data_IF_545368075832
#
_entry.id   IF_545368075832
#
_cell.length_a   1.000
_cell.length_b   1.000
_cell.length_c   1.000
_cell.angle_alpha   90.00
_cell.angle_beta   90.00
_cell.angle_gamma   90.00
#
_symmetry.space_group_name_H-M   'P 1'
#
loop_
_entity.id
_entity.type
_entity.pdbx_description
1 polymer ?
#
# COMPACT_ATOMS: atom_id res chain seq x y z
N UNK A 1 21.99 0.56 11.64
CA UNK A 1 22.10 -0.44 11.81
C UNK A 1 21.74 -1.57 10.52
N UNK A 2 23.09 -2.65 10.35
CA UNK A 2 22.72 -3.43 9.21
C UNK A 2 21.43 -4.63 9.42
N UNK A 3 20.59 -5.29 9.29
CA UNK A 3 19.77 -5.87 8.93
C UNK A 3 19.39 -6.56 7.96
N UNK A 4 18.80 -7.95 8.08
CA UNK A 4 17.84 -8.56 6.74
C UNK A 4 16.65 -7.68 6.41
N UNK A 5 17.01 -7.04 5.35
CA UNK A 5 16.10 -6.40 4.64
C UNK A 5 14.18 -6.67 4.45
N UNK A 6 14.39 -8.07 4.07
CA UNK A 6 13.74 -9.23 3.25
C UNK A 6 12.73 -9.68 5.08
N UNK A 7 11.33 -9.61 4.63
CA UNK A 7 10.42 -10.08 5.68
C UNK A 7 9.90 -11.32 5.48
N UNK A 8 8.87 -10.93 4.06
CA UNK A 8 8.28 -11.93 3.76
C UNK A 8 8.52 -12.26 2.37
N UNK A 9 9.42 -13.35 1.55
CA UNK A 9 9.51 -13.91 0.50
C UNK A 9 8.16 -14.69 -0.40
N UNK A 10 7.63 -14.17 -1.13
CA UNK A 10 6.40 -15.27 -1.92
C UNK A 10 5.32 -15.55 -0.76
N UNK A 11 5.04 -14.71 0.00
CA UNK A 11 4.44 -14.56 1.41
C UNK A 11 4.73 -15.85 2.36
N UNK A 12 5.84 -16.06 2.80
CA UNK A 12 6.54 -16.81 3.58
C UNK A 12 7.72 -16.17 4.38
N UNK A 13 7.71 -16.50 5.66
CA UNK A 13 8.81 -15.79 6.67
C UNK A 13 10.26 -16.20 5.61
N UNK A 14 11.23 -15.33 5.96
CA UNK A 14 12.64 -16.11 5.48
C UNK A 14 13.28 -16.93 5.72
N UNK A 15 12.58 -17.36 7.06
CA UNK A 15 12.98 -18.58 8.03
C UNK A 15 12.16 -19.79 8.14
N UNK A 16 10.97 -19.34 7.26
CA UNK A 16 10.03 -20.60 6.97
C UNK A 16 10.54 -21.77 5.71
N UNK A 17 11.42 -23.09 6.10
CA UNK A 17 11.57 -23.96 5.03
C UNK A 17 11.18 -25.06 4.94
N UNK A 18 9.24 -24.86 5.11
CA UNK A 18 8.65 -26.11 5.60
C UNK A 18 8.49 -26.43 3.62
N UNK A 19 7.94 -27.73 3.03
CA UNK A 19 7.73 -27.79 1.50
C UNK A 19 6.85 -26.49 1.06
N UNK A 20 6.00 -26.35 1.43
CA UNK A 20 4.91 -25.54 1.27
C UNK A 20 5.71 -24.11 0.76
N UNK A 21 6.33 -23.29 1.87
CA UNK A 21 7.12 -22.18 1.45
C UNK A 21 8.30 -22.06 0.12
N UNK A 22 8.91 -23.42 0.10
CA UNK A 22 9.82 -23.57 -0.34
C UNK A 22 9.18 -24.22 -1.99
N UNK A 23 7.99 -24.73 -1.89
CA UNK A 23 7.10 -24.39 -3.26
C UNK A 23 6.49 -23.04 -3.35
N UNK A 24 6.46 -22.63 -2.78
CA UNK A 24 5.83 -20.86 -3.09
C UNK A 24 7.02 -20.51 -4.37
N UNK A 25 8.57 -20.46 -2.96
CA UNK A 25 9.70 -20.00 -3.55
C UNK A 25 10.32 -20.69 -4.93
N UNK A 26 10.46 -21.79 -5.42
CA UNK A 26 10.88 -22.60 -6.45
C UNK A 26 9.63 -21.99 -7.35
N UNK A 27 8.60 -22.46 -7.42
CA UNK A 27 7.66 -22.22 -8.17
C UNK A 27 7.43 -20.54 -8.90
N UNK A 28 7.78 -19.68 -7.47
CA UNK A 28 7.01 -18.57 -7.88
C UNK A 28 5.68 -18.14 -7.11
N UNK A 29 4.90 -19.22 -6.48
CA UNK A 29 3.63 -18.82 -6.23
C UNK A 29 3.37 -17.76 -5.71
N UNK A 30 2.09 -17.29 -6.04
CA UNK A 30 1.80 -16.13 -4.32
C UNK A 30 0.71 -16.85 -3.75
N UNK A 31 0.59 -16.80 -2.69
CA UNK A 31 -0.38 -17.03 -1.52
C UNK A 31 -1.80 -16.84 -1.51
N UNK A 32 -1.81 -15.17 -1.98
CA UNK A 32 -2.84 -14.08 -1.62
C UNK A 32 -3.76 -13.87 -2.53
N UNK A 33 -4.19 -14.58 -3.30
CA UNK A 33 -5.28 -14.19 -3.95
C UNK A 33 -4.74 -13.55 -5.65
N UNK A 34 -3.96 -13.96 -6.08
CA UNK A 34 -3.15 -13.25 -7.20
C UNK A 34 -4.21 -13.45 -8.23
N UNK A 35 -4.23 -12.62 -9.33
CA UNK A 35 -4.96 -12.41 -10.66
C UNK A 35 -4.77 -14.04 -11.49
N UNK A 36 -3.62 -14.20 -11.32
CA UNK A 36 -3.09 -15.85 -11.20
C UNK A 36 -1.91 -16.21 -10.19
N UNK A 37 -1.85 -17.39 -10.35
CA UNK A 37 -1.00 -18.41 -9.23
C UNK A 37 0.02 -17.91 -8.91
N UNK A 38 0.90 -16.87 -9.59
CA UNK A 38 1.94 -16.87 -10.03
C UNK A 38 2.32 -15.30 -9.53
N UNK A 39 3.47 -14.95 -8.58
CA UNK A 39 3.76 -13.52 -8.12
C UNK A 39 4.09 -12.61 -9.80
N UNK A 40 3.49 -11.62 -9.85
CA UNK A 40 3.84 -10.84 -11.23
C UNK A 40 4.38 -9.34 -11.17
N UNK A 41 5.05 -9.70 -10.07
CA UNK A 41 5.81 -8.55 -9.43
C UNK A 41 6.92 -7.99 -10.02
N UNK A 42 7.43 -6.89 -10.64
CA UNK A 42 8.32 -6.90 -11.39
C UNK A 42 8.44 -7.41 -12.91
N UNK A 43 9.26 -8.31 -13.14
CA UNK A 43 9.54 -8.91 -14.33
C UNK A 43 8.41 -10.51 -14.65
N UNK A 44 7.81 -10.76 -15.50
CA UNK A 44 6.54 -11.85 -15.96
C UNK A 44 7.63 -13.18 -15.34
N UNK A 45 8.93 -13.47 -16.29
CA UNK A 45 9.69 -14.49 -15.81
C UNK A 45 10.75 -14.60 -14.47
N UNK A 46 11.24 -13.26 -13.82
CA UNK A 46 11.56 -13.56 -12.85
C UNK A 46 10.82 -12.30 -11.71
N UNK A 47 10.28 -12.50 -11.21
CA UNK A 47 9.16 -12.24 -10.29
C UNK A 47 9.65 -11.66 -9.04
N UNK A 48 9.59 -10.08 -8.60
CA UNK A 48 10.58 -9.93 -7.08
C UNK A 48 9.51 -10.31 -6.30
N UNK A 49 9.53 -11.58 -5.69
CA UNK A 49 9.11 -12.03 -5.04
C UNK A 49 9.01 -11.30 -3.37
N UNK A 50 9.41 -10.12 -3.10
CA UNK A 50 9.31 -9.18 -1.94
C UNK A 50 7.99 -8.94 -1.23
N UNK A 51 7.26 -9.36 -0.58
CA UNK A 51 6.14 -9.37 -0.10
C UNK A 51 6.48 -8.22 1.12
N UNK A 52 7.33 -7.92 1.71
CA UNK A 52 7.19 -7.36 3.23
C UNK A 52 8.20 -7.51 3.27
N UNK A 53 8.64 -6.22 3.12
CA UNK A 53 10.78 -5.38 4.43
C UNK A 53 10.76 -4.69 5.48
N UNK A 54 12.07 -5.27 6.21
CA UNK A 54 12.18 -4.56 7.07
C UNK A 54 13.05 -3.20 7.11
N UNK A 55 12.50 -2.34 7.61
CA UNK A 55 13.23 -0.66 7.86
C UNK A 55 13.65 0.04 9.40
N UNK A 56 14.69 0.37 9.43
CA UNK A 56 14.51 1.49 10.83
C UNK A 56 13.71 0.83 11.80
N UNK A 57 15.04 0.15 12.57
CA UNK A 57 13.90 -0.42 14.34
C UNK A 57 13.15 -1.58 13.90
N UNK A 58 13.24 -2.41 13.06
CA UNK A 58 12.66 -3.30 12.68
C UNK A 58 11.27 -3.50 12.54
N UNK A 59 10.22 -1.84 11.87
CA UNK A 59 9.75 -1.44 11.14
C UNK A 59 9.04 -2.21 9.80
N UNK A 60 7.98 -2.20 9.77
CA UNK A 60 7.88 -2.99 8.54
C UNK A 60 6.80 -2.63 7.77
N UNK A 61 7.30 -2.93 6.02
CA UNK A 61 6.65 -2.02 5.40
C UNK A 61 5.79 -3.26 3.71
N UNK A 62 4.43 -3.16 3.98
CA UNK A 62 4.11 -4.21 2.41
C UNK A 62 4.15 -3.48 1.29
N UNK A 63 5.17 -3.81 0.30
CA UNK A 63 5.60 -3.76 -0.65
C UNK A 63 4.59 -4.46 -1.85
N UNK A 64 3.87 -5.16 -1.43
CA UNK A 64 2.98 -5.82 -2.70
C UNK A 64 1.29 -5.49 -2.95
N UNK A 65 0.62 -5.11 -3.30
CA UNK A 65 -0.77 -4.43 -2.96
C UNK A 65 -1.27 -6.13 -2.58
N UNK A 66 -1.02 -6.95 -3.68
CA UNK A 66 -1.48 -8.22 -3.10
C UNK A 66 -1.06 -8.60 -1.69
N UNK A 67 -0.77 -8.70 -1.42
CA UNK A 67 -0.48 -9.23 0.24
C UNK A 67 -1.55 -8.50 1.51
N UNK A 68 -2.24 -7.39 0.56
CA UNK A 68 -3.58 -6.89 1.68
C UNK A 68 -4.90 -7.82 1.46
N UNK A 69 -4.79 -8.92 0.03
CA UNK A 69 -5.88 -9.79 -0.33
C UNK A 69 -5.79 -11.03 1.04
N UNK A 70 -5.21 -11.22 1.77
CA UNK A 70 -4.75 -12.07 2.73
C UNK A 70 -6.61 -12.36 3.63
N UNK A 71 -7.03 -13.67 2.83
CA UNK A 71 -8.22 -14.01 3.78
C UNK A 71 -9.64 -12.63 3.48
N UNK A 72 -9.45 -11.96 2.18
CA UNK A 72 -10.08 -11.16 1.87
C UNK A 72 -10.61 -10.38 3.02
N UNK A 73 -10.22 -10.00 4.25
CA UNK A 73 -10.38 -9.58 5.43
C UNK A 73 -10.80 -7.92 5.10
N UNK A 74 -10.14 -7.27 3.95
CA UNK A 74 -10.08 -6.21 3.37
C UNK A 74 -11.63 -5.75 2.93
N UNK A 75 -11.85 -6.77 2.19
CA UNK A 75 -13.46 -6.58 1.31
C UNK A 75 -14.53 -6.66 2.67
N UNK A 76 -14.13 -7.60 3.53
CA UNK A 76 -15.52 -7.40 4.85
C UNK A 76 -15.59 -5.93 5.28
N UNK A 77 -14.46 -5.74 5.55
CA UNK A 77 -14.21 -4.27 6.83
C UNK A 77 -14.79 -3.23 5.55
N UNK A 78 -14.95 -3.44 4.32
CA UNK A 78 -15.31 -2.51 3.30
C UNK A 78 -16.93 -2.19 3.24
N UNK A 79 -17.40 -3.62 3.33
CA UNK A 79 -18.80 -4.05 3.18
C UNK A 79 -19.24 -3.22 4.35
N UNK A 80 -19.26 -3.40 5.61
CA UNK A 80 -19.83 -3.18 6.07
C UNK A 80 -19.39 -1.89 6.60
N UNK A 81 -18.90 -1.10 5.63
CA UNK A 81 -18.56 0.60 5.80
C UNK A 81 -19.56 0.74 4.93
N UNK A 82 -19.61 -0.12 3.54
CA UNK A 82 -20.58 0.48 2.09
C UNK A 82 -22.07 0.36 2.32
N UNK A 83 -22.27 -0.81 2.98
CA UNK A 83 -23.43 -1.36 3.03
C UNK A 83 -24.26 -1.94 4.74
N UNK A 84 -25.43 -1.52 4.71
CA UNK A 84 -26.16 -2.12 6.10
C UNK A 84 -26.10 -3.76 6.08
N UNK A 85 -26.39 -4.00 7.30
CA UNK A 85 -25.88 -5.10 7.45
C UNK A 85 -26.99 -6.01 6.73
N UNK A 86 -26.84 -7.26 6.47
CA UNK A 86 -27.74 -7.99 5.87
C UNK A 86 -27.84 -8.11 4.40
N UNK A 87 -27.65 -7.23 3.49
CA UNK A 87 -27.37 -6.95 2.36
C UNK A 87 -26.66 -8.56 1.74
N UNK A 88 -26.71 -8.87 0.57
CA UNK A 88 -26.02 -9.48 -0.08
C UNK A 88 -25.09 -8.80 -1.23
N UNK A 89 -23.91 -9.13 -1.13
CA UNK A 89 -22.52 -8.01 -1.49
C UNK A 89 -21.60 -9.35 -2.73
N UNK A 90 -21.52 -9.05 -3.51
CA UNK A 90 -20.35 -9.54 -4.74
C UNK A 90 -19.29 -8.49 -4.91
N UNK A 91 -17.97 -8.64 -5.60
CA UNK A 91 -17.07 -7.63 -5.56
C UNK A 91 -16.67 -7.86 -7.45
N UNK A 92 -16.08 -6.89 -7.56
CA UNK A 92 -15.27 -7.45 -8.84
C UNK A 92 -13.96 -6.37 -8.40
N UNK A 93 -12.86 -6.96 -9.61
CA UNK A 93 -11.69 -6.47 -9.77
C UNK A 93 -11.38 -5.58 -11.06
N UNK A 94 -10.87 -4.63 -10.62
CA UNK A 94 -10.01 -3.62 -11.80
C UNK A 94 -11.06 -3.01 -12.82
N UNK A 95 -12.07 -2.62 -12.14
CA UNK A 95 -12.97 -2.01 -12.59
C UNK A 95 -12.69 -0.63 -13.37
N UNK A 96 -12.87 -0.59 -14.84
CA UNK A 96 -12.70 0.75 -15.61
C UNK A 96 -13.98 1.67 -14.59
N UNK A 97 -12.98 3.49 -14.18
CA UNK A 97 -14.01 4.08 -14.02
C UNK A 97 -14.16 5.43 -15.37
N UNK A 98 -14.87 5.80 -15.73
CA UNK A 98 -14.71 6.92 -16.61
C UNK A 98 -15.51 7.87 -16.46
N UNK A 99 -14.85 9.77 -16.74
CA UNK A 99 -14.75 10.67 -16.57
C UNK A 99 -16.40 11.25 -17.15
N UNK A 100 -16.76 12.49 -17.40
CA UNK A 100 -18.03 12.44 -18.19
C UNK A 100 -17.84 12.87 -19.65
N UNK A 101 -17.00 12.87 -19.82
CA UNK A 101 -16.90 12.70 -21.38
C UNK A 101 -16.26 11.33 -21.88
N UNK A 102 -16.36 10.22 -21.09
CA UNK A 102 -16.16 8.93 -21.57
C UNK A 102 -14.68 8.38 -21.75
N UNK A 103 -14.11 9.36 -21.29
CA UNK A 103 -12.30 8.69 -21.01
C UNK A 103 -12.24 8.41 -19.84
N UNK A 104 -10.89 7.49 -19.68
CA UNK A 104 -10.43 6.27 -19.03
C UNK A 104 -9.96 7.61 -17.45
N UNK A 105 -10.65 7.33 -16.68
CA UNK A 105 -10.20 7.90 -15.34
C UNK A 105 -9.47 6.94 -14.07
N UNK A 106 -9.21 5.67 -14.55
CA UNK A 106 -8.40 4.89 -14.15
C UNK A 106 -9.16 3.68 -13.75
N UNK A 107 -8.81 2.83 -13.62
CA UNK A 107 -9.54 1.30 -12.90
C UNK A 107 -9.80 1.61 -11.34
N UNK A 108 -10.41 1.38 -10.99
CA UNK A 108 -11.01 0.74 -9.17
C UNK A 108 -10.40 -0.52 -8.84
N UNK A 109 -9.38 -0.45 -7.90
CA UNK A 109 -8.84 -1.83 -7.66
C UNK A 109 -10.19 -2.41 -7.33
N UNK A 110 -11.27 -2.46 -6.15
CA UNK A 110 -12.02 -3.15 -5.73
C UNK A 110 -13.57 -2.50 -5.84
N UNK A 111 -14.31 -2.88 -6.74
CA UNK A 111 -15.75 -2.00 -6.16
C UNK A 111 -16.69 -3.36 -5.71
N UNK A 112 -17.04 -3.07 -4.35
CA UNK A 112 -18.35 -4.07 -3.92
C UNK A 112 -19.51 -3.85 -4.41
N UNK A 113 -20.05 -4.51 -4.60
CA UNK A 113 -21.64 -4.08 -5.24
C UNK A 113 -22.82 -4.81 -4.47
N UNK A 114 -23.78 -4.31 -3.61
CA UNK A 114 -25.00 -5.12 -3.15
C UNK A 114 -25.84 -5.12 -4.11
N UNK A 115 -26.86 -6.11 -4.80
CA UNK A 115 -27.87 -6.66 -5.48
C UNK A 115 -29.28 -7.14 -4.47
N UNK A 116 -30.07 -7.41 -5.48
CA UNK A 116 -31.36 -7.70 -4.98
C UNK A 116 -31.29 -9.51 -5.43
N UNK A 117 -32.44 -10.06 -4.89
CA UNK A 117 -32.81 -11.31 -5.00
C UNK A 117 -32.93 -11.64 -6.87
N UNK A 118 -32.92 -10.83 -7.47
CA UNK A 118 -32.82 -10.48 -9.15
C UNK A 118 -31.76 -10.72 -9.48
N UNK A 119 -30.67 -10.06 -8.74
CA UNK A 119 -29.61 -9.84 -9.34
C UNK A 119 -29.08 -8.42 -10.02
N UNK A 120 -30.39 -7.69 -9.36
CA UNK A 120 -29.96 -5.78 -10.14
C UNK A 120 -29.50 -5.64 -8.69
N UNK A 121 -28.79 -4.01 -9.40
CA UNK A 121 -27.49 -3.85 -8.48
C UNK A 121 -28.20 -2.84 -7.69
N UNK A 122 -28.03 -2.57 -6.54
CA UNK A 122 -29.02 -1.97 -5.67
C UNK A 122 -27.88 -0.70 -5.05
N UNK A 123 -26.85 -0.95 -4.91
CA UNK A 123 -25.47 0.41 -4.22
C UNK A 123 -24.05 -0.62 -4.60
N UNK A 124 -23.00 0.21 -4.24
CA UNK A 124 -21.74 -0.29 -4.70
C UNK A 124 -21.22 0.63 -3.71
N UNK A 125 -19.86 0.31 -3.26
CA UNK A 125 -18.27 1.10 -3.10
C UNK A 125 -17.34 0.80 -3.73
N UNK A 126 -16.50 1.42 -3.38
CA UNK A 126 -15.37 1.47 -4.27
C UNK A 126 -13.99 1.72 -3.15
N UNK A 127 -13.47 0.53 -2.97
CA UNK A 127 -12.27 0.24 -2.69
C UNK A 127 -11.05 0.14 -3.22
N UNK A 128 -9.80 1.29 -2.80
CA UNK A 128 -8.01 1.30 -3.35
C UNK A 128 -7.64 0.33 -2.43
N UNK A 129 -6.39 -0.24 -2.62
CA UNK A 129 -5.20 -0.24 -1.83
C UNK A 129 -4.00 -0.13 -2.50
N UNK A 130 -3.21 1.04 -1.11
CA UNK A 130 -2.20 1.10 -1.66
C UNK A 130 -0.62 0.70 -0.98
N UNK A 131 -0.19 -0.25 -1.51
CA UNK A 131 0.89 -0.31 -1.08
C UNK A 131 2.06 0.36 -1.24
N UNK A 132 3.66 0.28 -1.28
CA UNK A 132 4.49 1.01 -0.67
C UNK A 132 5.40 0.49 -1.59
N UNK A 133 6.05 1.96 -2.61
CA UNK A 133 7.46 1.68 -3.16
C UNK A 133 8.33 2.11 -2.35
N UNK A 134 9.56 0.93 -3.01
CA UNK A 134 10.80 1.76 -1.93
C UNK A 134 12.02 1.92 -3.04
N UNK A 135 13.07 2.35 -2.05
CA UNK A 135 14.68 3.23 -2.67
C UNK A 135 14.86 1.98 -2.22
N UNK A 136 16.25 2.09 -2.91
CA UNK A 136 17.58 1.18 -3.11
C UNK A 136 16.74 0.10 -3.76
N UNK A 137 18.29 -0.64 -3.86
CA UNK A 137 18.01 -2.11 -4.40
C UNK A 137 17.80 -3.46 -4.06
N UNK A 138 16.68 -3.63 -3.45
CA UNK A 138 15.86 -4.64 -3.20
C UNK A 138 16.36 -6.38 -3.79
N UNK A 139 16.22 -6.34 -4.94
CA UNK A 139 16.65 -7.23 -6.15
C UNK A 139 17.85 -8.05 -5.79
N UNK A 140 19.28 -7.32 -5.75
CA UNK A 140 19.86 -8.17 -5.16
C UNK A 140 19.68 -8.48 -3.88
N UNK A 141 19.92 -7.97 -2.68
CA UNK A 141 19.26 -9.10 -1.25
C UNK A 141 18.57 -10.29 -1.56
N UNK A 142 17.29 -9.80 -2.86
CA UNK A 142 16.32 -11.16 -3.14
C UNK A 142 17.32 -12.01 -3.62
N UNK A 143 17.68 -11.70 -4.83
CA UNK A 143 18.69 -12.74 -5.75
C UNK A 143 19.72 -13.72 -4.67
N UNK A 144 20.15 -12.99 -4.08
CA UNK A 144 21.51 -13.41 -2.72
C UNK A 144 20.74 -14.23 -1.72
N UNK A 145 19.27 -14.23 -1.48
CA UNK A 145 18.47 -14.73 -0.52
C UNK A 145 18.20 -15.83 -1.25
N UNK A 146 17.59 -15.90 -2.90
CA UNK A 146 16.77 -16.99 -3.45
C UNK A 146 18.19 -17.82 -3.74
N UNK A 147 19.33 -17.61 -3.96
CA UNK A 147 20.36 -18.61 -4.27
C UNK A 147 20.58 -19.32 -3.81
N UNK A 148 20.36 -19.29 -1.89
CA UNK A 148 20.45 -20.52 -1.01
C UNK A 148 19.98 -20.05 0.56
N UNK A 149 18.04 -20.17 0.61
CA UNK A 149 17.37 -19.38 1.58
C UNK A 149 18.16 -19.79 2.99
N UNK A 150 18.49 -21.00 2.94
CA UNK A 150 18.73 -21.63 4.06
C UNK A 150 20.03 -21.19 4.79
N UNK A 151 20.72 -21.11 4.03
CA UNK A 151 22.46 -20.22 4.26
C UNK A 151 22.48 -19.25 3.93
N UNK A 152 21.35 -18.55 3.79
CA UNK A 152 21.80 -16.73 3.66
C UNK A 152 19.96 -16.09 4.47
N UNK A 153 19.38 -17.33 5.56
CA UNK A 153 18.70 -16.84 6.40
C UNK A 153 19.00 -15.64 7.77
N UNK A 154 20.33 -15.42 7.73
CA UNK A 154 20.78 -14.36 8.72
C UNK A 154 20.99 -13.74 7.77
N UNK A 155 21.31 -12.87 6.83
CA UNK A 155 22.17 -12.27 5.85
C UNK A 155 22.15 -11.05 6.08
N UNK A 156 23.29 -10.01 6.39
CA UNK A 156 23.64 -9.27 6.67
C UNK A 156 24.01 -8.36 5.78
N UNK A 157 22.48 -7.12 4.96
CA UNK A 157 22.52 -6.58 3.89
C UNK A 157 23.08 -4.95 4.46
N UNK A 158 24.30 -4.00 3.93
CA UNK A 158 24.99 -3.66 4.20
C UNK A 158 24.80 -2.30 3.02
N UNK A 159 24.35 -2.89 1.61
CA UNK A 159 24.42 -1.84 1.10
C UNK A 159 23.00 -1.23 0.52
N UNK A 160 22.76 -0.24 0.42
CA UNK A 160 21.91 0.82 0.07
C UNK A 160 20.76 0.96 1.01
N UNK A 161 20.56 2.25 1.34
CA UNK A 161 19.11 2.63 2.50
C UNK A 161 17.80 2.03 1.77
N UNK A 162 17.77 0.51 1.92
CA UNK A 162 16.76 0.03 1.15
C UNK A 162 15.11 0.48 2.26
N UNK A 163 14.86 0.90 1.78
CA UNK A 163 13.32 1.72 3.19
C UNK A 163 12.31 2.71 2.16
N UNK A 164 11.24 2.20 2.58
CA UNK A 164 9.71 2.29 2.18
C UNK A 164 9.80 4.23 1.61
N UNK A 165 9.59 4.27 0.34
CA UNK A 165 9.55 5.44 -0.14
C UNK A 165 7.97 6.09 0.15
N UNK A 166 7.53 6.65 1.69
CA UNK A 166 6.18 6.83 1.55
C UNK A 166 5.78 8.02 1.01
N UNK A 167 6.93 8.95 0.60
CA UNK A 167 6.76 10.09 0.37
C UNK A 167 6.32 10.26 -1.07
N UNK A 168 7.44 9.50 -2.20
CA UNK A 168 6.60 9.02 -3.68
C UNK A 168 5.41 8.26 -3.81
N UNK A 169 5.14 6.92 -2.84
CA UNK A 169 3.83 6.53 -2.87
C UNK A 169 2.81 7.43 -2.41
N UNK A 170 2.58 8.30 -1.82
CA UNK A 170 1.55 9.40 -1.49
C UNK A 170 1.75 10.45 -2.35
N UNK A 171 2.40 11.29 -2.36
CA UNK A 171 2.09 11.77 -3.49
C UNK A 171 2.30 11.87 -5.32
N UNK A 172 2.53 10.44 -5.71
CA UNK A 172 2.52 10.23 -7.31
C UNK A 172 1.68 8.86 -7.31
N UNK A 173 0.91 8.73 -6.51
CA UNK A 173 -0.04 7.68 -6.51
C UNK A 173 -1.43 7.63 -5.25
N UNK A 174 -0.85 7.58 -4.34
CA UNK A 174 -2.53 7.46 -3.42
C UNK A 174 -3.20 8.96 -3.26
N UNK A 175 -2.64 10.32 -3.84
CA UNK A 175 -3.45 11.57 -3.54
C UNK A 175 -3.82 11.42 -4.85
N UNK A 176 -3.46 11.48 -6.12
CA UNK A 176 -3.95 11.57 -7.70
C UNK A 176 -4.99 10.70 -7.48
N UNK A 177 -4.66 9.12 -6.91
CA UNK A 177 -6.11 8.13 -6.90
C UNK A 177 -7.53 8.60 -6.48
N UNK A 178 -7.27 9.17 -4.84
CA UNK A 178 -8.29 9.74 -4.43
C UNK A 178 -8.62 10.38 -4.71
N UNK A 179 -7.62 11.97 -5.52
CA UNK A 179 -8.32 13.00 -5.61
C UNK A 179 -9.55 12.80 -7.34
N UNK A 180 -8.90 11.89 -7.79
CA UNK A 180 -9.39 11.50 -9.49
C UNK A 180 -10.58 10.95 -8.82
N UNK A 181 -10.62 9.48 -8.54
CA UNK A 181 -11.87 8.89 -8.90
C UNK A 181 -12.54 9.06 -7.54
N UNK A 182 -11.90 9.28 -6.05
CA UNK A 182 -12.61 10.07 -4.86
C UNK A 182 -13.80 11.08 -5.74
N UNK A 183 -13.22 11.73 -6.25
CA UNK A 183 -14.53 13.25 -6.72
C UNK A 183 -15.37 12.82 -7.86
N UNK A 184 -14.84 11.78 -8.31
CA UNK A 184 -16.44 11.41 -8.93
C UNK A 184 -17.40 9.82 -8.41
N UNK A 185 -16.56 9.09 -7.54
CA UNK A 185 -17.32 8.88 -6.07
C UNK A 185 -18.13 9.93 -5.69
N UNK A 186 -17.87 10.76 -5.10
CA UNK A 186 -18.41 11.59 -4.22
C UNK A 186 -19.09 12.26 -5.17
N UNK A 187 -19.53 12.83 -6.10
CA UNK A 187 -20.34 13.32 -6.92
C UNK A 187 -21.34 12.58 -7.35
N UNK A 188 -21.30 10.98 -7.24
CA UNK A 188 -22.22 10.21 -7.28
C UNK A 188 -22.97 9.55 -5.96
N UNK A 189 -22.33 10.65 -5.01
CA UNK A 189 -22.82 9.80 -3.68
C UNK A 189 -22.46 8.16 -3.20
N UNK A 190 -21.04 8.25 -3.63
CA UNK A 190 -20.65 6.92 -3.12
C UNK A 190 -19.73 6.98 -2.36
N UNK A 191 -19.26 5.93 -1.37
CA UNK A 191 -18.54 5.52 -0.41
C UNK A 191 -17.01 5.17 -1.17
N UNK A 192 -15.63 5.64 -0.39
CA UNK A 192 -14.79 5.30 -0.99
C UNK A 192 -13.86 4.54 -0.06
N UNK A 193 -13.55 3.22 0.27
CA UNK A 193 -12.84 2.56 1.39
C UNK A 193 -10.98 2.79 0.19
N UNK A 194 -10.20 2.97 1.49
CA UNK A 194 -8.35 3.25 1.14
C UNK A 194 -8.11 2.17 2.12
N UNK A 195 -7.36 1.37 1.89
CA UNK A 195 -6.10 0.07 2.10
C UNK A 195 -4.71 0.60 2.22
N UNK A 196 -4.27 0.77 3.63
CA UNK A 196 -2.85 0.74 4.00
C UNK A 196 -2.60 0.07 5.03
N UNK A 197 -1.10 0.16 4.70
CA UNK A 197 -0.46 -0.03 6.30
C UNK A 197 0.02 1.29 6.89
N UNK A 198 -0.20 0.34 8.55
CA UNK A 198 0.28 1.49 9.57
C UNK A 198 0.96 2.44 9.60
N UNK A 199 2.37 2.20 8.95
CA UNK A 199 3.70 2.76 8.80
C UNK A 199 3.33 3.55 7.68
N UNK A 200 2.70 3.04 6.94
CA UNK A 200 2.40 4.56 5.63
C UNK A 200 1.71 5.28 5.71
N UNK A 201 0.31 5.12 6.92
CA UNK A 201 -0.77 6.24 7.14
C UNK A 201 0.19 7.14 7.94
N UNK A 202 1.07 6.71 9.21
CA UNK A 202 1.65 7.26 9.92
C UNK A 202 2.13 8.32 9.26
N UNK A 203 2.71 8.71 7.88
CA UNK A 203 3.26 9.34 7.24
C UNK A 203 2.43 10.68 6.89
N UNK A 204 1.07 10.25 6.67
CA UNK A 204 0.40 11.64 6.13
C UNK A 204 -0.31 12.38 7.40
N UNK A 205 -0.01 13.41 6.85
CA UNK A 205 -1.15 14.37 7.73
C UNK A 205 -2.48 13.91 8.18
N UNK A 206 -2.22 14.41 9.98
CA UNK A 206 -3.38 14.22 10.97
C UNK A 206 -4.87 14.65 9.77
N UNK A 207 -5.72 13.58 9.61
CA UNK A 207 -6.69 13.85 8.77
C UNK A 207 -7.95 14.43 9.50
N UNK A 208 -8.89 15.13 9.20
CA UNK A 208 -10.06 15.71 10.08
C UNK A 208 -10.92 14.35 9.67
N UNK A 209 -11.20 14.22 11.30
CA UNK A 209 -12.14 12.96 11.41
C UNK A 209 -13.98 13.32 11.56
N UNK A 210 -14.80 12.51 10.92
CA UNK A 210 -15.70 12.65 10.97
C UNK A 210 -16.75 11.51 11.78
N UNK A 211 -17.78 11.19 11.76
CA UNK A 211 -18.60 10.20 12.13
C UNK A 211 -18.32 9.05 10.84
N UNK A 212 -19.14 7.78 11.17
CA UNK A 212 -18.99 6.98 10.08
C UNK A 212 -20.65 7.19 9.24
N UNK A 213 -21.34 7.60 9.62
CA UNK A 213 -22.37 8.11 8.77
C UNK A 213 -22.37 9.20 7.87
N UNK A 214 -21.69 10.41 8.63
CA UNK A 214 -21.12 11.49 7.60
C UNK A 214 -19.66 11.33 6.64
N UNK A 215 -19.20 9.79 6.93
CA UNK A 215 -17.62 9.83 6.21
C UNK A 215 -18.25 9.25 4.36
N UNK A 216 -17.37 10.15 3.61
CA UNK A 216 -17.10 9.73 2.11
C UNK A 216 -16.03 8.70 1.88
N UNK A 217 -15.26 8.58 3.02
CA UNK A 217 -13.91 7.71 2.77
C UNK A 217 -13.76 7.10 4.20
N UNK A 218 -13.39 5.95 4.51
CA UNK A 218 -12.51 5.14 5.33
C UNK A 218 -12.03 4.54 5.04
N UNK A 219 -10.55 5.12 5.75
CA UNK A 219 -9.12 4.27 6.06
C UNK A 219 -8.94 3.52 6.23
N UNK A 220 -9.00 2.36 5.91
CA UNK A 220 -8.79 1.14 6.89
C UNK A 220 -7.25 0.71 6.82
N UNK A 221 -6.72 1.00 7.97
CA UNK A 221 -5.28 1.02 8.28
C UNK A 221 -5.10 -0.75 9.18
N UNK A 222 -4.00 -1.27 8.86
CA UNK A 222 -3.66 -2.61 8.51
C UNK A 222 -2.20 -2.74 9.07
N UNK A 223 -1.78 -3.70 9.93
CA UNK A 223 -0.74 -3.70 10.18
C UNK A 223 0.14 -5.18 9.80
N UNK A 224 0.90 -5.97 10.19
CA UNK A 224 1.39 -7.06 10.38
C UNK A 224 1.59 -7.44 12.01
N UNK A 225 0.77 -9.13 12.18
CA UNK A 225 1.36 -9.67 13.62
C UNK A 225 1.95 -11.03 12.96
N UNK A 226 3.22 -11.72 13.60
CA UNK A 226 3.51 -12.79 14.12
C UNK A 226 2.45 -13.76 14.44
N UNK A 227 2.29 -14.53 14.13
CA UNK A 227 1.31 -15.48 14.66
C UNK A 227 2.41 -16.64 14.53
N UNK A 228 2.74 -17.33 16.08
CA UNK A 228 3.72 -17.98 16.78
C UNK A 228 3.39 -19.77 16.25
N UNK A 229 1.95 -19.73 15.91
CA UNK A 229 1.45 -21.33 16.12
C UNK A 229 1.39 -22.04 14.13
N UNK A 230 1.27 -20.66 13.46
CA UNK A 230 1.25 -20.97 12.10
C UNK A 230 2.84 -20.17 11.26
N UNK A 231 3.69 -19.79 11.98
CA UNK A 231 4.67 -19.31 11.86
C UNK A 231 5.05 -18.27 10.49
N UNK A 232 3.95 -17.81 10.76
CA UNK A 232 3.85 -16.74 9.79
C UNK A 232 2.64 -15.44 9.88
N UNK A 233 3.16 -14.41 9.43
CA UNK A 233 2.44 -13.10 9.36
C UNK A 233 1.50 -12.59 8.84
N UNK A 234 0.55 -12.34 9.93
CA UNK A 234 -1.26 -12.39 9.49
C UNK A 234 -1.23 -10.71 9.32
N UNK A 235 -2.27 -10.60 8.33
CA UNK A 235 -2.46 -9.04 8.14
C UNK A 235 -3.72 -8.81 9.43
N UNK A 236 -3.62 -7.40 10.02
CA UNK A 236 -4.60 -7.58 11.16
C UNK A 236 -4.87 -6.09 10.92
N UNK A 237 -6.19 -5.59 11.38
CA UNK A 237 -6.67 -4.49 11.29
C UNK A 237 -6.23 -3.65 12.42
N UNK A 238 -5.96 -2.71 12.59
CA UNK A 238 -5.25 -1.55 13.53
C UNK A 238 -6.37 -0.54 13.80
N UNK A 239 -7.13 0.18 13.07
CA UNK A 239 -7.94 1.00 13.37
C UNK A 239 -9.00 1.39 11.66
N UNK A 240 -9.84 1.86 11.96
CA UNK A 240 -10.45 2.57 10.75
C UNK A 240 -10.73 3.77 10.78
N UNK A 241 -9.84 5.04 9.91
CA UNK A 241 -10.51 6.64 10.14
C UNK A 241 -11.58 7.22 8.97
N UNK A 242 -12.32 7.46 9.49
CA UNK A 242 -13.31 8.33 8.58
C UNK A 242 -13.41 9.39 8.32
N UNK A 243 -13.75 9.98 6.99
CA UNK A 243 -12.98 11.34 6.55
C UNK A 243 -14.01 11.61 5.89
N UNK A 244 -14.92 13.12 5.70
CA UNK A 244 -15.29 13.60 4.41
C UNK A 244 -14.16 13.66 3.44
N UNK A 245 -14.45 13.68 2.31
CA UNK A 245 -13.70 13.72 0.67
C UNK A 245 -12.63 15.34 0.88
N UNK A 246 -13.28 16.46 0.86
CA UNK A 246 -12.83 17.73 0.73
C UNK A 246 -11.72 17.76 1.87
N UNK A 247 -12.24 17.57 3.01
CA UNK A 247 -11.45 18.26 4.30
C UNK A 247 -10.11 17.07 3.96
N UNK A 248 -10.38 16.10 4.21
CA UNK A 248 -9.00 15.00 4.30
C UNK A 248 -8.23 15.19 2.42
N UNK A 249 -8.75 15.57 1.52
CA UNK A 249 -8.35 15.85 0.39
C UNK A 249 -7.30 17.29 0.53
N UNK A 250 -8.08 17.96 0.76
CA UNK A 250 -7.40 19.69 1.51
C UNK A 250 -5.83 19.44 2.29
N UNK A 251 -6.20 18.95 3.38
CA UNK A 251 -5.40 18.16 4.39
C UNK A 251 -4.08 17.73 3.72
N UNK A 252 -4.35 16.92 2.94
CA UNK A 252 -3.07 16.06 2.14
C UNK A 252 -2.62 16.67 1.60
N UNK A 253 -3.16 17.69 0.67
CA UNK A 253 -2.32 18.01 -0.06
C UNK A 253 -1.90 19.42 -0.54
N UNK A 254 -2.31 19.86 0.89
CA UNK A 254 -1.68 20.98 1.69
C UNK A 254 -0.23 21.28 1.88
N UNK A 255 0.81 21.19 1.63
CA UNK A 255 2.12 21.00 2.31
C UNK A 255 1.76 22.55 3.86
N UNK A 256 2.63 22.02 4.74
CA UNK A 256 2.79 22.84 5.86
C UNK A 256 4.13 23.62 5.67
N UNK A 257 4.06 24.69 5.28
CA UNK A 257 5.60 25.42 5.46
C UNK A 257 6.97 25.28 6.20
N UNK A 258 7.96 24.64 5.86
CA UNK A 258 8.84 24.81 6.40
C UNK A 258 9.56 26.08 7.21
N UNK A 259 10.85 26.08 7.81
CA UNK A 259 11.54 27.38 8.15
C UNK A 259 11.69 27.85 7.30
N UNK A 260 11.42 28.92 6.96
CA UNK A 260 12.14 30.34 6.18
C UNK A 260 13.74 30.09 6.22
N UNK A 261 14.26 30.25 7.43
CA UNK A 261 15.31 30.88 7.74
C UNK A 261 16.38 29.82 6.78
N UNK A 262 15.72 29.00 7.87
CA UNK A 262 16.84 27.92 7.14
C UNK A 262 16.93 27.31 5.54
N UNK A 263 16.25 27.45 4.94
CA UNK A 263 16.16 28.04 3.55
C UNK A 263 16.87 28.80 3.01
N UNK A 264 16.86 30.27 3.44
CA UNK A 264 17.81 30.92 3.56
C UNK A 264 19.11 31.01 3.45
N UNK A 265 19.35 29.95 4.77
CA UNK A 265 20.26 30.09 4.71
C UNK A 265 21.07 28.98 3.84
N UNK A 266 20.58 27.68 3.45
CA UNK A 266 21.02 26.52 2.78
C UNK A 266 21.51 27.70 1.21
N UNK A 267 20.41 28.36 1.39
CA UNK A 267 20.35 29.31 -0.23
C UNK A 267 21.92 30.40 -0.44
N UNK A 268 21.75 30.46 1.10
CA UNK A 268 23.17 31.81 0.95
C UNK A 268 24.57 30.76 0.92
N UNK A 269 24.51 30.03 1.17
CA UNK A 269 26.11 28.44 1.29
C UNK A 269 26.14 28.14 -0.33
N UNK A 270 24.92 28.26 -0.66
CA UNK A 270 25.41 27.87 -2.64
C UNK A 270 25.50 29.04 -3.56
N UNK A 271 25.04 30.04 -2.84
CA UNK A 271 25.02 31.33 -3.31
C UNK A 271 27.40 31.91 -3.35
N UNK A 272 27.41 31.75 -2.09
CA UNK A 272 28.53 32.04 -1.44
C UNK A 272 29.73 30.89 -2.08
N UNK A 273 29.44 29.59 -2.21
CA UNK A 273 29.85 28.76 -3.78
C UNK A 273 30.48 28.98 -5.06
N UNK A 274 28.80 29.54 -5.54
CA UNK A 274 28.78 29.62 -6.44
C UNK A 274 29.75 31.21 -7.10
N UNK A 275 30.07 32.45 -6.17
CA UNK A 275 30.44 32.91 -6.22
C UNK A 275 32.37 33.16 -6.05
N UNK A 276 32.59 32.13 -5.01
CA UNK A 276 33.63 32.24 -4.60
C UNK A 276 34.53 31.46 -6.01
N UNK A 277 33.45 30.37 -7.09
CA UNK A 277 34.24 30.22 -8.24
C UNK A 277 34.39 30.89 -9.43
N UNK A 278 33.59 31.78 -8.89
CA UNK A 278 34.08 33.15 -10.30
C UNK A 278 34.99 34.20 -10.16
N UNK A 279 35.73 33.82 -8.90
CA UNK A 279 36.61 35.11 -8.63
C UNK A 279 38.17 33.96 -8.92
N UNK A 280 38.00 32.55 -8.83
CA UNK A 280 39.46 31.71 -9.25
C UNK A 280 39.56 31.48 -10.93
#
# INVERSE_FOLDING_TARGET
MSSHPLVEVFGFPINDFSEEAERHRRKKLCPYHNKVSFCTKDKANEPLGVCTISYEDQRLAITCPVRFRQDWIILEKAADFFFESGLKWTMFQEIRLKDKSGRSAGNIDFVLVAYDANGQVHDFGALEVQAVYISGNIRRPFEYYMANPEAHQDMVWKSGNIRPDYLSSSRKRLIPQVTIKGGILKAWGKKMGIVLHENFYSTLPQLPKVEPEEADIAWFIYGLDFNDQTKRYQLAHRQTVYTSFEPALKKITTPSPGNMEEFIAQLQERLDEKLDNMVG
#
